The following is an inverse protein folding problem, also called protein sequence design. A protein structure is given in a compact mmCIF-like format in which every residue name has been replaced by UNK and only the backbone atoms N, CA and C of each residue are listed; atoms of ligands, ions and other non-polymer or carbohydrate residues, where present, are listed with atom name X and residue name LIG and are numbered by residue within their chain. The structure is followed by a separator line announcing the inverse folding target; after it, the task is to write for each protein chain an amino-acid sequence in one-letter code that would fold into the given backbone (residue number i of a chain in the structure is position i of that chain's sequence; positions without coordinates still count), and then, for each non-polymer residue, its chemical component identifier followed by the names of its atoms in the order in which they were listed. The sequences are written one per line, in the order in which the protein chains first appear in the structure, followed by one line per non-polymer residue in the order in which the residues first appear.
data_IF_551277242290
#
_entry.id   IF_551277242290
#
_cell.length_a   1.000
_cell.length_b   1.000
_cell.length_c   1.000
_cell.angle_alpha   90.00
_cell.angle_beta   90.00
_cell.angle_gamma   90.00
#
_symmetry.space_group_name_H-M   'P 1'
#
loop_
_entity.id
_entity.type
_entity.pdbx_description
1 polymer ?
#
# COMPACT_ATOMS: atom_id res chain seq x y z
N UNK A 1 -13.52 34.65 17.49
CA UNK A 1 -13.89 33.68 17.23
C UNK A 1 -13.73 32.67 15.53
N UNK A 2 -13.84 33.46 14.80
CA UNK A 2 -13.53 33.28 13.55
C UNK A 2 -12.13 32.34 13.83
N UNK A 3 -11.25 32.61 14.38
CA UNK A 3 -9.78 32.12 14.16
C UNK A 3 -10.13 30.23 14.86
N UNK A 4 -11.08 30.69 15.65
CA UNK A 4 -10.96 29.10 16.29
C UNK A 4 -11.53 27.93 15.29
N UNK A 5 -12.57 28.57 14.75
CA UNK A 5 -13.37 28.07 13.70
C UNK A 5 -12.34 27.31 12.46
N UNK A 6 -11.26 28.21 11.57
CA UNK A 6 -10.56 28.26 10.81
C UNK A 6 -9.07 26.64 11.67
N UNK A 7 -8.85 27.49 12.55
CA UNK A 7 -8.11 25.97 13.07
C UNK A 7 -8.55 24.84 13.24
N UNK A 8 -10.02 24.70 13.85
CA UNK A 8 -11.06 23.55 13.55
C UNK A 8 -10.90 22.56 12.46
N UNK A 9 -11.08 23.35 11.33
CA UNK A 9 -11.83 22.94 10.03
C UNK A 9 -10.15 22.62 9.19
N UNK A 10 -9.48 23.17 9.96
CA UNK A 10 -7.73 22.89 9.42
C UNK A 10 -7.50 21.31 9.96
N UNK A 11 -7.55 21.42 11.14
CA UNK A 11 -7.26 19.78 11.73
C UNK A 11 -8.10 18.72 11.73
N UNK A 12 -9.77 18.93 10.82
CA UNK A 12 -10.27 17.78 10.11
C UNK A 12 -9.72 17.76 8.59
N UNK A 13 -9.58 18.49 8.62
CA UNK A 13 -8.90 18.62 7.00
C UNK A 13 -7.20 17.50 6.82
N UNK A 14 -6.99 17.92 7.83
CA UNK A 14 -5.59 17.16 8.13
C UNK A 14 -5.80 15.60 8.79
N UNK A 15 -6.62 15.39 9.48
CA UNK A 15 -7.19 14.52 9.91
C UNK A 15 -7.54 13.79 8.83
N UNK A 16 -8.96 13.94 8.27
CA UNK A 16 -9.18 13.19 6.62
C UNK A 16 -7.90 12.95 5.51
N UNK A 17 -7.29 14.11 5.40
CA UNK A 17 -5.77 13.68 4.69
C UNK A 17 -5.11 12.51 5.10
N UNK A 18 -5.26 12.01 6.23
CA UNK A 18 -4.40 11.12 6.74
C UNK A 18 -4.57 10.20 6.75
N UNK A 19 -5.84 10.19 7.12
CA UNK A 19 -7.06 9.06 6.88
C UNK A 19 -7.04 8.38 5.20
N UNK A 20 -6.80 8.93 4.42
CA UNK A 20 -6.82 9.28 2.75
C UNK A 20 -5.55 8.37 2.64
N UNK A 21 -4.51 9.11 3.03
CA UNK A 21 -3.54 8.63 2.89
C UNK A 21 -2.78 7.44 3.44
N UNK A 22 -2.96 7.06 4.75
CA UNK A 22 -3.10 5.60 5.31
C UNK A 22 -4.23 4.85 4.78
N UNK A 23 -4.87 4.84 3.84
CA UNK A 23 -5.94 4.09 3.06
C UNK A 23 -5.37 3.52 2.00
N UNK A 24 -4.35 4.51 1.27
CA UNK A 24 -3.68 4.03 -0.01
C UNK A 24 -2.62 3.46 0.04
N UNK A 25 -2.10 2.49 -1.42
CA UNK A 25 -0.73 1.77 -0.96
C UNK A 25 -0.17 2.12 -2.65
N UNK A 26 0.85 1.86 -2.99
CA UNK A 26 0.98 1.28 -4.39
C UNK A 26 2.01 -0.32 -4.54
N UNK A 27 1.76 -0.74 -5.64
CA UNK A 27 2.69 -1.94 -5.44
C UNK A 27 3.19 -1.71 -7.08
N UNK A 28 3.91 -2.89 -6.97
CA UNK A 28 4.83 -3.39 -8.24
C UNK A 28 4.42 -4.82 -8.13
N UNK A 29 3.71 -4.61 -9.71
CA UNK A 29 3.96 -6.24 -10.43
C UNK A 29 5.24 -7.14 -10.45
N UNK A 30 4.86 -7.97 -9.77
CA UNK A 30 6.13 -8.71 -10.00
C UNK A 30 6.82 -9.56 -11.36
N UNK A 31 5.70 -9.47 -12.37
CA UNK A 31 6.10 -10.06 -13.83
C UNK A 31 6.69 -9.24 -14.59
N UNK A 32 5.77 -7.99 -14.71
CA UNK A 32 6.16 -7.09 -15.39
C UNK A 32 6.81 -5.22 -14.83
N UNK A 33 7.05 -5.48 -13.48
CA UNK A 33 7.27 -4.16 -12.63
C UNK A 33 6.20 -3.47 -13.00
N UNK A 34 5.21 -3.26 -13.16
CA UNK A 34 4.55 -2.35 -13.21
C UNK A 34 4.12 -1.67 -12.08
N UNK A 35 3.60 -0.38 -11.86
CA UNK A 35 3.56 0.04 -10.82
C UNK A 35 1.78 0.80 -10.71
N UNK A 36 1.13 -0.08 -9.37
CA UNK A 36 0.14 0.24 -9.59
C UNK A 36 -0.22 1.30 -8.42
N UNK A 37 -1.47 1.90 -8.17
CA UNK A 37 -2.11 2.58 -7.29
C UNK A 37 -3.32 1.86 -6.11
N UNK A 38 -3.48 1.40 -5.53
CA UNK A 38 -4.65 0.63 -4.82
C UNK A 38 -5.15 1.08 -3.48
N UNK A 39 -6.69 1.26 -3.24
CA UNK A 39 -6.91 1.09 -2.06
C UNK A 39 -6.87 0.03 -0.83
N UNK A 40 -5.75 0.00 -0.03
CA UNK A 40 -5.50 -0.70 0.84
C UNK A 40 -7.26 -1.34 1.76
N UNK A 41 -7.17 -2.40 2.31
CA UNK A 41 -8.40 -3.13 2.69
C UNK A 41 -8.37 -2.65 4.39
N UNK A 42 -6.99 -2.32 4.78
CA UNK A 42 -6.61 -1.90 6.12
C UNK A 42 -5.88 -0.66 6.65
N UNK A 43 -5.55 0.59 7.32
CA UNK A 43 -4.81 1.22 7.21
C UNK A 43 -3.86 1.14 8.09
N UNK A 44 -2.75 1.46 7.37
CA UNK A 44 -1.13 1.15 7.52
C UNK A 44 -0.40 2.44 7.31
N UNK A 45 0.48 2.40 8.10
CA UNK A 45 1.83 3.29 7.60
C UNK A 45 2.44 3.24 6.44
N UNK A 46 2.20 2.13 5.77
CA UNK A 46 3.21 1.26 4.89
C UNK A 46 2.45 1.47 3.58
N UNK A 47 3.18 2.52 2.80
CA UNK A 47 2.84 2.81 1.36
C UNK A 47 2.91 1.81 0.11
N UNK A 48 4.54 1.60 -0.18
CA UNK A 48 5.03 0.64 -1.09
C UNK A 48 5.01 -1.27 -0.58
N UNK A 49 4.41 -2.32 -1.79
CA UNK A 49 3.89 -3.19 -1.05
C UNK A 49 5.09 -3.75 -2.34
N UNK A 50 5.50 -4.89 -2.24
CA UNK A 50 6.07 -5.18 -3.32
C UNK A 50 6.41 -7.34 -2.74
N UNK A 51 6.53 -8.28 -3.85
CA UNK A 51 7.41 -9.14 -3.59
C UNK A 51 8.45 -9.36 -3.64
N UNK A 52 9.39 -10.17 -2.41
CA UNK A 52 10.42 -9.99 -2.95
C UNK A 52 10.49 -11.83 -3.57
N UNK A 53 9.99 -12.29 -3.61
CA UNK A 53 9.45 -14.09 -4.15
C UNK A 53 9.30 -13.66 -5.49
N UNK A 54 8.30 -12.84 -5.76
CA UNK A 54 8.16 -12.79 -7.37
C UNK A 54 7.67 -13.87 -8.03
N UNK A 55 8.12 -14.09 -9.29
CA UNK A 55 8.04 -15.38 -10.02
C UNK A 55 8.94 -16.72 -9.80
N UNK A 56 10.00 -16.04 -8.70
CA UNK A 56 10.71 -17.10 -8.58
C UNK A 56 9.95 -18.34 -7.49
N UNK A 57 10.78 -19.44 -8.04
CA UNK A 57 10.68 -20.87 -7.22
C UNK A 57 11.35 -20.77 -5.51
N UNK A 58 11.49 -20.12 -4.83
CA UNK A 58 11.91 -19.27 -3.55
C UNK A 58 11.00 -19.71 -2.80
N UNK A 59 11.04 -20.21 -1.54
CA UNK A 59 9.73 -20.11 -0.39
C UNK A 59 10.33 -19.48 0.39
N UNK A 60 9.17 -19.04 1.27
CA UNK A 60 9.22 -18.17 2.43
C UNK A 60 10.38 -17.91 3.26
N UNK A 61 10.28 -19.58 3.14
CA UNK A 61 11.96 -19.96 4.63
C UNK A 61 13.21 -19.00 3.93
N UNK A 62 13.38 -18.83 2.88
CA UNK A 62 14.50 -18.78 1.86
C UNK A 62 14.75 -17.47 2.05
N UNK A 63 13.91 -16.71 3.14
CA UNK A 63 13.96 -14.98 2.63
C UNK A 63 14.33 -14.52 4.23
N UNK A 64 15.09 -13.70 4.25
CA UNK A 64 15.34 -12.89 5.62
C UNK A 64 14.16 -12.61 6.25
N UNK A 65 13.82 -12.45 7.78
CA UNK A 65 12.88 -11.99 7.78
C UNK A 65 12.19 -10.70 8.15
N UNK A 66 12.70 -9.40 7.30
CA UNK A 66 12.59 -8.36 6.55
C UNK A 66 11.64 -8.68 5.42
N UNK A 67 12.60 -9.76 4.54
CA UNK A 67 11.67 -9.92 3.32
C UNK A 67 10.60 -11.00 3.68
N UNK A 68 10.44 -11.73 4.26
CA UNK A 68 9.35 -12.24 4.73
C UNK A 68 8.19 -11.72 4.99
N UNK A 69 8.18 -10.37 5.79
CA UNK A 69 7.37 -10.06 6.29
C UNK A 69 7.14 -8.97 4.84
N UNK A 70 7.51 -8.39 4.38
CA UNK A 70 7.19 -7.63 3.24
C UNK A 70 6.32 -8.84 1.84
N UNK A 71 6.53 -9.85 1.91
CA UNK A 71 5.86 -11.36 1.11
C UNK A 71 4.66 -11.31 1.91
N UNK A 72 4.45 -11.22 2.81
CA UNK A 72 3.47 -11.50 3.67
C UNK A 72 2.56 -10.31 3.40
N UNK A 73 3.25 -9.29 3.50
CA UNK A 73 2.29 -7.79 3.90
C UNK A 73 1.52 -7.43 1.90
N UNK A 74 3.11 -8.55 0.98
CA UNK A 74 2.00 -7.73 -0.54
C UNK A 74 0.95 -8.80 -0.71
N UNK A 75 1.00 -10.73 0.19
CA UNK A 75 0.20 -10.75 -0.47
C UNK A 75 -1.41 -11.23 0.21
N UNK A 76 -0.69 -10.40 1.61
CA UNK A 76 -1.99 -10.11 1.76
C UNK A 76 -2.86 -8.87 1.45
N UNK A 77 -2.32 -7.51 1.16
CA UNK A 77 -3.03 -6.21 0.27
C UNK A 77 -3.39 -6.68 -0.60
N UNK A 78 -2.27 -7.08 -1.63
CA UNK A 78 -2.30 -7.26 -3.03
C UNK A 78 -2.81 -8.39 -3.67
N UNK A 79 -2.75 -9.67 -3.39
CA UNK A 79 -3.37 -10.81 -4.13
C UNK A 79 -4.74 -11.01 -2.93
N UNK A 80 -4.74 -11.19 -1.58
CA UNK A 80 -5.53 -11.86 -0.72
C UNK A 80 -6.83 -10.77 -0.80
N UNK A 81 -7.06 -9.68 -0.56
CA UNK A 81 -7.91 -8.35 -0.24
C UNK A 81 -7.91 -8.02 -1.66
N UNK A 82 -7.41 -8.85 -2.62
CA UNK A 82 -7.96 -7.58 -3.79
C UNK A 82 -7.51 -6.41 -4.13
N UNK A 83 -6.33 -6.08 -4.01
CA UNK A 83 -5.41 -5.01 -4.27
C UNK A 83 -5.04 -4.97 -5.71
N UNK A 84 -5.02 -5.85 -6.04
CA UNK A 84 -4.54 -6.55 -7.62
C UNK A 84 -5.95 -6.37 -8.41
N UNK A 85 -7.03 -6.88 -8.10
CA UNK A 85 -7.82 -6.16 -8.67
C UNK A 85 -8.70 -5.26 -8.78
N UNK A 86 -8.32 -3.74 -8.22
CA UNK A 86 -8.55 -2.78 -7.95
C UNK A 86 -7.98 -1.77 -7.97
N UNK A 87 -6.42 -2.05 -8.41
CA UNK A 87 -5.25 -2.06 -9.30
C UNK A 87 -5.26 -0.85 -9.98
N UNK A 88 -5.07 1.03 -9.88
CA UNK A 88 -5.02 1.61 -11.23
C UNK A 88 -3.40 2.17 -11.77
N UNK A 89 -3.08 1.42 -12.63
CA UNK A 89 -2.01 1.26 -13.48
C UNK A 89 -1.47 3.01 -13.56
N UNK A 90 -0.09 3.33 -13.06
CA UNK A 90 0.00 4.66 -12.43
C UNK A 90 1.44 4.82 -13.47
N UNK A 91 2.37 3.86 -13.49
CA UNK A 91 4.33 3.74 -14.52
C UNK A 91 3.85 2.44 -15.15
N UNK A 92 4.38 2.39 -16.18
CA UNK A 92 4.80 1.47 -17.46
C UNK A 92 6.32 2.15 -17.44
N UNK A 93 7.49 0.79 -16.81
CA UNK A 93 8.60 1.29 -17.33
C UNK A 93 9.06 -0.06 -18.91
#
# INVERSE_FOLDING_TARGET
MIKRILHAFSAIAAIAFLGFWLSLGIYQDPEFSKIYLFQKHKLTLKFYFSSPIGESDRRLEDLSPYQQRREKDFKEYVYVFGGYSRGILLFNF
#
